data_IF_539410049352
#
_entry.id   IF_539410049352
#
_cell.length_a   1.000
_cell.length_b   1.000
_cell.length_c   1.000
_cell.angle_alpha   90.00
_cell.angle_beta   90.00
_cell.angle_gamma   90.00
#
_symmetry.space_group_name_H-M   'P 1'
#
loop_
_entity.id
_entity.type
_entity.pdbx_description
1 polymer ?
#
# COMPACT_ATOMS: atom_id res chain seq x y z
N UNK A 1 15.24 -14.09 -39.97
CA UNK A 1 13.33 -13.80 -39.00
C UNK A 1 12.97 -14.89 -38.13
N UNK A 2 13.47 -15.14 -37.15
CA UNK A 2 12.66 -15.60 -36.00
C UNK A 2 11.39 -15.76 -35.61
N UNK A 3 10.43 -16.46 -35.72
CA UNK A 3 9.22 -16.32 -35.63
C UNK A 3 8.85 -16.89 -34.15
N UNK A 4 8.41 -15.74 -33.13
CA UNK A 4 7.58 -16.03 -31.72
C UNK A 4 6.69 -16.29 -32.15
N UNK A 5 6.37 -17.51 -31.64
CA UNK A 5 5.21 -18.86 -31.19
C UNK A 5 4.49 -17.87 -30.28
N UNK A 6 3.23 -17.62 -30.22
CA UNK A 6 2.11 -17.07 -29.18
C UNK A 6 1.62 -18.28 -28.11
N UNK A 7 1.76 -18.91 -27.52
CA UNK A 7 1.14 -19.31 -26.30
C UNK A 7 -0.10 -18.89 -25.73
N UNK A 8 -1.03 -18.94 -26.20
CA UNK A 8 -1.93 -18.88 -25.43
C UNK A 8 -2.64 -20.20 -25.03
N UNK A 9 -1.97 -20.03 -23.44
CA UNK A 9 -2.72 -21.12 -22.15
C UNK A 9 -3.35 -20.53 -21.36
N UNK A 10 -5.05 -20.98 -21.67
CA UNK A 10 -5.91 -20.87 -20.27
C UNK A 10 -5.40 -21.51 -19.37
N UNK A 11 -5.03 -20.89 -18.02
CA UNK A 11 -5.03 -21.55 -17.11
C UNK A 11 -6.42 -21.06 -16.30
N UNK A 12 -7.63 -21.33 -16.48
CA UNK A 12 -8.03 -21.60 -14.93
C UNK A 12 -7.56 -22.52 -13.59
N UNK A 13 -7.09 -21.73 -12.67
CA UNK A 13 -6.59 -22.81 -11.82
C UNK A 13 -6.71 -22.06 -10.51
N UNK A 14 -7.97 -22.47 -10.04
CA UNK A 14 -7.83 -22.69 -8.36
C UNK A 14 -7.44 -21.28 -7.22
N UNK A 15 -8.20 -20.24 -7.29
CA UNK A 15 -8.36 -19.33 -6.34
C UNK A 15 -8.29 -20.11 -4.85
N UNK A 16 -6.80 -20.82 -4.46
CA UNK A 16 -6.82 -20.90 -2.60
C UNK A 16 -4.89 -20.84 -3.01
N UNK A 17 -5.04 -20.24 -2.09
CA UNK A 17 -3.69 -19.65 -1.07
C UNK A 17 -3.38 -18.45 -1.80
N UNK A 18 -3.54 -17.22 -1.49
CA UNK A 18 -2.93 -16.64 0.24
C UNK A 18 -3.73 -15.74 0.71
N UNK A 19 -3.87 -16.64 1.96
CA UNK A 19 -5.09 -16.47 3.17
C UNK A 19 -3.42 -16.37 3.99
N UNK A 20 -2.62 -15.03 3.67
CA UNK A 20 -1.59 -14.48 4.69
C UNK A 20 -2.63 -13.97 5.75
N UNK A 21 -2.89 -14.82 7.16
CA UNK A 21 -3.52 -14.31 7.93
C UNK A 21 -3.19 -13.10 8.65
N UNK A 22 -3.59 -11.90 8.32
CA UNK A 22 -3.35 -10.49 8.47
C UNK A 22 -3.21 -10.80 10.02
N UNK A 23 -2.14 -9.95 10.45
CA UNK A 23 -1.71 -10.19 12.04
C UNK A 23 -3.32 -9.87 12.98
N UNK A 24 -3.05 -11.30 13.55
CA UNK A 24 -4.47 -10.92 14.77
C UNK A 24 -4.36 -9.34 15.18
N UNK A 25 -5.30 -8.38 14.78
CA UNK A 25 -5.70 -7.42 15.37
C UNK A 25 -7.30 -7.49 15.98
N UNK A 26 -6.88 -8.48 16.93
CA UNK A 26 -7.55 -8.51 18.47
C UNK A 26 -6.97 -7.90 19.56
N UNK A 27 -6.66 -6.51 18.68
CA UNK A 27 -6.72 -5.32 19.42
C UNK A 27 -8.29 -5.14 19.64
N UNK A 28 -9.01 -4.60 20.96
CA UNK A 28 -9.77 -4.12 21.46
C UNK A 28 -10.13 -2.69 20.32
N UNK A 29 -11.94 -2.78 19.88
CA UNK A 29 -11.61 -1.58 18.74
C UNK A 29 -11.48 -0.25 19.50
N UNK A 30 -9.14 0.03 19.14
CA UNK A 30 -9.22 1.34 20.19
C UNK A 30 -9.22 2.41 19.19
N UNK A 31 -10.19 2.69 18.18
CA UNK A 31 -10.87 3.55 17.53
C UNK A 31 -11.66 4.04 17.58
N UNK A 32 -12.12 5.31 17.21
CA UNK A 32 -13.34 6.21 17.19
C UNK A 32 -14.49 5.34 16.57
N UNK A 33 -15.83 4.40 17.00
CA UNK A 33 -16.97 4.16 16.13
C UNK A 33 -17.16 4.80 15.06
N UNK A 34 -17.26 6.14 14.43
CA UNK A 34 -17.32 6.99 13.13
C UNK A 34 -16.48 6.49 12.37
N UNK A 35 -15.43 6.38 13.06
CA UNK A 35 -13.93 6.09 11.94
C UNK A 35 -14.02 4.58 11.63
N UNK A 36 -14.67 3.93 12.58
CA UNK A 36 -14.27 2.42 12.20
C UNK A 36 -15.80 2.12 10.96
N UNK A 37 -16.74 3.13 11.17
CA UNK A 37 -17.51 2.26 10.58
C UNK A 37 -17.49 2.93 9.12
N UNK A 38 -16.84 3.75 8.98
CA UNK A 38 -16.72 4.61 7.86
C UNK A 38 -15.57 3.17 7.20
N UNK A 39 -14.24 2.60 8.00
CA UNK A 39 -13.64 1.73 7.16
C UNK A 39 -14.31 0.73 6.73
N UNK A 40 -15.66 0.31 7.36
CA UNK A 40 -15.79 -1.45 7.75
C UNK A 40 -16.60 -1.02 6.56
N UNK A 41 -17.45 0.27 6.65
CA UNK A 41 -18.57 0.09 4.93
C UNK A 41 -17.66 0.07 4.05
N UNK A 42 -16.84 1.11 3.61
CA UNK A 42 -15.21 0.83 2.76
C UNK A 42 -15.43 -0.29 2.50
N UNK A 43 -14.66 -1.63 3.33
CA UNK A 43 -14.09 -2.55 3.23
C UNK A 43 -15.10 -3.61 2.37
N UNK A 44 -16.62 -3.63 2.76
CA UNK A 44 -17.30 -4.02 2.51
C UNK A 44 -17.83 -3.72 1.17
N UNK A 45 -17.36 -2.43 0.52
CA UNK A 45 -17.86 -2.01 -0.75
C UNK A 45 -16.73 -2.59 -1.60
N UNK A 46 -15.37 -2.59 -1.34
CA UNK A 46 -14.52 -2.76 -1.92
C UNK A 46 -14.65 -4.27 -2.11
N UNK A 47 -15.20 -5.21 -1.10
CA UNK A 47 -14.79 -6.90 -1.70
C UNK A 47 -16.59 -7.00 -2.01
N UNK A 48 -17.18 -5.92 -2.85
CA UNK A 48 -17.83 -6.22 -3.50
C UNK A 48 -17.41 -5.40 -5.07
N UNK A 49 -16.05 -5.17 -5.26
CA UNK A 49 -16.01 -4.71 -6.15
C UNK A 49 -15.97 -2.99 -6.47
N UNK A 50 -16.54 -2.68 -5.94
CA UNK A 50 -17.60 -1.08 -5.72
C UNK A 50 -16.24 -0.24 -5.49
N UNK A 51 -15.17 -0.08 -5.94
CA UNK A 51 -13.80 0.75 -5.68
C UNK A 51 -13.68 2.14 -5.47
N UNK A 52 -14.64 2.94 -5.88
CA UNK A 52 -15.04 4.21 -6.36
C UNK A 52 -15.82 4.47 -4.79
N UNK A 53 -17.00 3.95 -4.57
CA UNK A 53 -17.54 4.18 -3.35
C UNK A 53 -17.24 4.05 -1.94
N UNK A 54 -16.08 2.84 -2.20
CA UNK A 54 -14.79 2.18 -0.96
C UNK A 54 -14.17 3.48 -0.65
N UNK A 55 -13.78 4.07 -1.78
CA UNK A 55 -12.89 5.67 -1.33
C UNK A 55 -13.42 6.73 -0.93
N UNK A 56 -14.94 6.66 -0.93
CA UNK A 56 -15.38 7.43 -0.33
C UNK A 56 -16.25 7.31 0.90
N UNK A 57 -16.45 6.17 1.44
CA UNK A 57 -16.31 5.83 3.09
C UNK A 57 -15.07 6.35 3.38
N UNK A 58 -13.64 5.79 2.91
CA UNK A 58 -12.50 5.81 3.52
C UNK A 58 -12.32 7.37 3.65
N UNK A 59 -12.41 8.00 2.66
CA UNK A 59 -12.41 10.05 3.05
C UNK A 59 -12.88 10.41 3.70
N UNK A 60 -14.19 9.89 4.12
CA UNK A 60 -14.61 10.27 5.26
C UNK A 60 -14.07 9.50 6.58
N UNK A 61 -13.31 8.86 6.74
CA UNK A 61 -12.66 8.01 7.58
C UNK A 61 -11.30 9.02 8.02
N UNK A 62 -10.47 9.09 6.87
CA UNK A 62 -9.65 10.62 6.90
C UNK A 62 -9.79 11.71 7.38
N UNK A 63 -11.18 12.18 7.32
CA UNK A 63 -11.51 13.40 7.14
C UNK A 63 -11.94 13.66 8.94
N UNK A 64 -12.47 12.60 9.16
CA UNK A 64 -12.64 12.08 10.88
C UNK A 64 -11.62 11.98 11.91
N UNK A 65 -10.65 11.20 11.24
CA UNK A 65 -9.06 11.81 12.44
C UNK A 65 -8.02 12.36 11.79
N UNK A 66 -8.43 13.24 10.74
CA UNK A 66 -7.79 14.62 11.08
C UNK A 66 -8.00 15.80 11.42
N UNK A 67 -9.78 16.08 11.79
CA UNK A 67 -10.29 16.66 12.49
C UNK A 67 -9.91 16.18 14.24
N UNK A 68 -9.54 15.28 14.61
CA UNK A 68 -8.67 14.72 15.97
C UNK A 68 -7.42 15.15 15.98
N UNK A 69 -6.81 15.43 14.83
CA UNK A 69 -4.91 15.75 15.00
C UNK A 69 -4.85 13.71 14.84
N UNK A 70 -5.32 13.08 14.16
CA UNK A 70 -4.80 11.56 14.38
C UNK A 70 -4.06 11.42 12.71
N UNK A 71 -3.31 10.74 12.61
CA UNK A 71 -2.52 10.20 11.26
C UNK A 71 -3.78 8.99 10.58
N UNK A 72 -4.48 9.30 9.75
CA UNK A 72 -5.29 8.36 8.87
C UNK A 72 -4.50 7.31 8.00
N UNK A 73 -3.50 6.79 8.83
CA UNK A 73 -2.31 5.75 8.41
C UNK A 73 -3.26 4.43 7.42
N UNK A 74 -4.66 4.17 8.20
CA UNK A 74 -5.60 2.79 7.37
C UNK A 74 -6.21 3.20 6.56
N UNK A 75 -6.88 4.25 6.57
CA UNK A 75 -7.60 4.64 5.47
C UNK A 75 -7.12 5.16 4.35
N UNK A 76 -5.72 5.84 4.51
CA UNK A 76 -5.05 6.23 3.36
C UNK A 76 -4.67 5.20 2.83
N UNK A 77 -3.95 4.08 3.49
CA UNK A 77 -3.58 2.71 2.37
C UNK A 77 -4.82 1.79 2.08
N UNK A 78 -6.01 2.06 2.43
CA UNK A 78 -6.88 1.59 2.07
C UNK A 78 -7.49 2.07 0.48
N UNK A 79 -7.56 3.68 0.55
CA UNK A 79 -7.41 4.44 -0.43
C UNK A 79 -6.58 3.68 -1.41
N UNK A 80 -5.35 3.66 -1.48
CA UNK A 80 -4.20 3.37 -2.19
C UNK A 80 -4.57 1.76 -2.61
N UNK A 81 -4.89 1.07 -2.46
CA UNK A 81 -5.54 0.06 -2.60
C UNK A 81 -6.77 -0.10 -3.33
N UNK A 82 -7.55 0.91 -3.01
CA UNK A 82 -9.11 0.60 -3.97
C UNK A 82 -8.35 1.74 -5.52
N UNK A 83 -7.14 2.31 -5.41
CA UNK A 83 -6.79 2.67 -6.97
C UNK A 83 -5.99 1.54 -7.48
N UNK A 84 -5.26 0.79 -6.76
CA UNK A 84 -4.59 -0.44 -7.04
C UNK A 84 -5.17 -1.42 -7.65
N UNK A 85 -6.63 -2.12 -7.00
CA UNK A 85 -7.19 -2.67 -7.51
C UNK A 85 -7.98 -2.20 -8.93
N UNK A 86 -8.03 -1.12 -9.30
CA UNK A 86 -8.76 -0.17 -10.59
C UNK A 86 -7.50 -0.24 -11.51
N UNK A 87 -6.36 -0.59 -11.20
CA UNK A 87 -4.95 -0.26 -12.15
C UNK A 87 -4.43 0.97 -11.96
N UNK A 88 -4.83 1.67 -11.08
CA UNK A 88 -4.99 3.51 -10.96
C UNK A 88 -3.42 3.25 -10.19
N UNK A 89 -1.95 2.66 -10.76
CA UNK A 89 -0.90 2.46 -9.72
C UNK A 89 -0.25 4.29 -9.95
N UNK A 90 -0.87 5.32 -10.88
CA UNK A 90 -0.02 6.50 -10.44
C UNK A 90 -1.48 7.19 -9.36
N UNK A 91 -2.28 7.15 -9.15
CA UNK A 91 -3.12 7.56 -8.19
C UNK A 91 -3.05 6.75 -6.56
N UNK A 92 -2.51 5.75 -6.94
CA UNK A 92 -2.65 4.52 -5.25
C UNK A 92 -0.94 5.24 -5.06
N UNK A 93 0.14 5.40 -6.19
CA UNK A 93 0.80 5.97 -5.20
C UNK A 93 1.38 7.74 -4.94
N UNK A 94 0.33 8.27 -5.44
CA UNK A 94 0.36 9.19 -4.84
C UNK A 94 -0.44 9.27 -3.76
N UNK A 95 -1.48 8.36 -3.23
CA UNK A 95 -2.21 8.62 -2.34
C UNK A 95 -0.74 8.38 -0.77
N UNK A 96 -0.11 7.69 -1.42
CA UNK A 96 0.89 6.62 -0.52
C UNK A 96 2.06 7.44 -0.08
N UNK A 97 2.39 8.37 -1.36
CA UNK A 97 3.69 9.97 -0.91
C UNK A 97 3.03 10.74 0.19
N UNK A 98 1.10 11.03 -0.17
CA UNK A 98 0.70 11.81 1.14
C UNK A 98 0.99 11.34 1.94
N UNK A 99 0.47 9.72 2.36
CA UNK A 99 0.49 9.30 3.44
C UNK A 99 2.08 9.27 4.11
N UNK A 100 3.04 9.08 3.20
CA UNK A 100 4.38 8.97 3.89
C UNK A 100 4.73 10.66 4.14
N UNK A 101 4.06 11.78 3.85
CA UNK A 101 4.47 13.41 3.88
C UNK A 101 3.52 13.47 5.16
N UNK A 102 2.28 12.97 5.31
CA UNK A 102 1.82 12.87 6.89
C UNK A 102 2.53 12.40 7.78
N UNK A 103 2.47 10.93 8.03
CA UNK A 103 3.79 10.36 8.38
C UNK A 103 4.53 10.99 8.76
N UNK A 104 5.25 11.52 7.96
CA UNK A 104 6.74 12.10 8.56
C UNK A 104 6.28 13.41 9.38
N UNK A 105 5.10 14.32 9.40
CA UNK A 105 4.93 15.36 10.19
C UNK A 105 4.23 14.65 11.71
N UNK A 106 4.06 13.50 11.98
CA UNK A 106 4.06 13.26 13.28
C UNK A 106 5.12 12.21 13.83
N UNK A 107 6.10 11.82 12.96
CA UNK A 107 7.56 11.53 13.13
C UNK A 107 7.02 9.72 13.63
N UNK A 108 6.33 9.68 12.56
CA UNK A 108 5.80 8.27 12.74
C UNK A 108 6.81 7.31 11.41
N UNK A 109 7.92 7.20 11.31
CA UNK A 109 9.21 6.73 10.43
C UNK A 109 8.57 5.42 10.12
N UNK A 110 8.29 4.60 11.09
CA UNK A 110 7.80 3.46 10.38
C UNK A 110 6.70 3.42 9.32
N UNK A 111 5.62 4.14 9.52
CA UNK A 111 4.72 4.64 8.32
C UNK A 111 4.74 5.89 7.40
N UNK A 112 5.98 5.92 7.14
CA UNK A 112 6.72 6.87 6.34
C UNK A 112 7.47 6.32 5.07
N UNK A 113 8.38 5.04 6.23
CA UNK A 113 9.49 3.84 5.17
C UNK A 113 8.23 3.08 4.67
N UNK A 114 7.37 2.28 5.09
CA UNK A 114 6.53 1.78 4.46
C UNK A 114 5.77 2.11 3.13
N UNK A 115 5.30 3.33 3.52
CA UNK A 115 4.15 3.71 2.40
C UNK A 115 5.44 4.68 1.44
N UNK A 116 6.40 5.32 1.23
CA UNK A 116 7.64 5.14 0.01
C UNK A 116 8.09 4.09 -0.28
N UNK A 117 7.98 2.99 0.45
CA UNK A 117 8.81 1.81 0.09
C UNK A 117 7.49 0.93 -0.77
N UNK A 118 6.20 0.95 -0.51
CA UNK A 118 4.79 1.13 -1.43
C UNK A 118 4.53 1.73 -2.26
N UNK A 119 5.30 3.04 -2.63
CA UNK A 119 5.05 4.20 -3.59
C UNK A 119 6.06 4.00 -4.85
N UNK A 120 7.13 3.13 -4.03
CA UNK A 120 8.33 2.94 -5.28
C UNK A 120 8.16 2.17 -6.10
N UNK A 121 7.40 0.90 -5.40
CA UNK A 121 7.43 -0.32 -5.59
C UNK A 121 6.28 -0.35 -7.21
N UNK A 122 5.07 0.27 -6.90
CA UNK A 122 4.02 0.86 -7.84
C UNK A 122 4.44 1.96 -8.83
N UNK A 123 5.44 2.84 -8.98
CA UNK A 123 6.40 3.37 -9.33
C UNK A 123 6.62 2.33 -10.26
N UNK A 124 7.36 1.66 -10.14
CA UNK A 124 8.14 0.48 -10.82
C UNK A 124 7.25 -0.38 -11.86
N UNK A 125 6.17 -0.66 -11.31
CA UNK A 125 4.85 -1.16 -11.78
C UNK A 125 4.52 -0.76 -12.82
N UNK A 126 4.08 0.83 -12.88
CA UNK A 126 3.65 1.56 -13.64
C UNK A 126 5.01 2.47 -14.94
N UNK A 127 6.22 1.67 -14.70
CA UNK A 127 7.41 1.96 -15.75
C UNK A 127 7.62 3.52 -15.09
N UNK A 128 7.53 4.25 -13.90
CA UNK A 128 8.16 5.38 -13.20
C UNK A 128 9.55 4.91 -12.67
N UNK A 129 10.33 4.75 -14.07
CA UNK A 129 11.63 4.73 -12.87
C UNK A 129 12.26 5.87 -12.32
N UNK A 130 12.02 7.09 -12.95
CA UNK A 130 12.40 8.09 -12.03
C UNK A 130 11.62 8.37 -10.45
N UNK A 131 10.60 8.06 -10.42
CA UNK A 131 9.96 7.97 -8.94
C UNK A 131 10.41 6.73 -8.28
N UNK A 132 10.69 5.85 -9.07
CA UNK A 132 11.41 4.62 -8.21
C UNK A 132 12.48 4.95 -7.35
N UNK A 133 13.42 5.93 -8.08
CA UNK A 133 14.57 6.22 -7.23
C UNK A 133 14.33 7.04 -6.72
N UNK A 134 14.11 8.37 -6.77
CA UNK A 134 13.50 9.40 -5.56
C UNK A 134 13.11 8.13 -4.45
N UNK A 135 12.32 7.46 -4.82
CA UNK A 135 11.44 6.86 -3.50
C UNK A 135 12.31 6.06 -2.24
N UNK A 136 13.07 5.47 -3.59
CA UNK A 136 14.02 4.06 -2.87
C UNK A 136 15.20 5.40 -2.30
N UNK A 137 15.86 5.87 -2.73
CA UNK A 137 16.30 7.02 -1.87
C UNK A 137 16.37 7.51 -0.57
N UNK A 138 14.98 7.61 -0.49
CA UNK A 138 14.61 8.64 0.65
C UNK A 138 14.21 7.59 1.42
N UNK A 139 13.70 6.21 1.10
CA UNK A 139 13.30 5.01 2.31
C UNK A 139 14.88 4.36 2.49
N UNK A 140 15.87 4.62 2.09
CA UNK A 140 17.35 4.28 2.66
C UNK A 140 18.05 5.16 3.11
N UNK A 141 17.73 6.77 2.71
CA UNK A 141 17.62 7.36 4.16
C UNK A 141 17.27 7.18 5.64
N UNK A 142 16.17 7.19 5.51
CA UNK A 142 15.33 6.39 6.84
C UNK A 142 15.48 5.10 7.35
N UNK A 143 16.01 4.11 6.54
CA UNK A 143 16.66 2.87 6.77
C UNK A 143 17.67 3.19 7.92
N UNK A 144 18.48 4.17 7.29
CA UNK A 144 19.93 4.59 8.30
C UNK A 144 19.50 5.10 9.93
N UNK A 145 18.17 5.48 9.81
CA UNK A 145 17.65 6.25 11.04
C UNK A 145 17.70 5.35 12.69
N UNK A 146 18.48 5.60 14.04
CA UNK A 146 17.98 4.92 15.33
C UNK A 146 16.87 4.66 15.47
N UNK A 147 15.91 5.47 14.89
CA UNK A 147 14.61 5.56 15.85
C UNK A 147 13.71 4.95 15.23
N UNK A 148 14.21 3.75 13.93
CA UNK A 148 13.30 2.93 12.98
C UNK A 148 13.58 1.27 13.37
N UNK A 149 12.98 0.78 13.94
CA UNK A 149 13.36 -0.64 14.59
C UNK A 149 14.01 -1.43 13.49
N UNK A 150 15.10 -2.18 13.69
CA UNK A 150 15.76 -2.99 12.95
C UNK A 150 14.70 -3.94 12.38
N UNK A 151 13.56 -4.74 13.18
CA UNK A 151 12.77 -5.53 11.94
C UNK A 151 11.82 -4.94 11.18
N UNK A 152 11.25 -3.79 11.25
CA UNK A 152 10.92 -2.83 10.21
C UNK A 152 12.00 -2.85 8.56
N UNK A 153 13.15 -2.51 9.34
CA UNK A 153 14.13 -2.27 8.55
C UNK A 153 14.65 -3.20 7.74
N UNK A 154 14.80 -4.67 8.42
CA UNK A 154 14.65 -5.88 7.58
C UNK A 154 13.84 -6.34 6.57
N UNK A 155 12.40 -5.96 7.05
CA UNK A 155 10.86 -6.42 6.29
C UNK A 155 11.22 -5.70 4.93
N UNK A 156 11.06 -4.58 5.14
CA UNK A 156 11.17 -3.10 4.01
C UNK A 156 12.05 -3.64 3.01
N UNK A 157 13.46 -3.95 3.59
CA UNK A 157 14.45 -4.39 2.32
C UNK A 157 14.12 -5.86 1.72
N UNK A 158 13.70 -7.00 2.64
CA UNK A 158 13.58 -7.62 1.63
C UNK A 158 12.16 -7.97 1.39
N UNK A 159 11.03 -7.23 1.30
CA UNK A 159 9.52 -7.18 0.84
C UNK A 159 9.96 -6.02 -0.31
N UNK A 160 10.38 -4.98 -0.32
CA UNK A 160 10.02 -3.69 -1.49
C UNK A 160 11.17 -3.74 -1.72
N UNK A 161 12.56 -4.02 -1.70
CA UNK A 161 13.52 -3.20 -2.17
C UNK A 161 14.38 -4.12 -2.79
N UNK A 162 14.12 -5.19 -2.18
CA UNK A 162 14.71 -6.99 -3.19
C UNK A 162 13.71 -7.00 -4.45
N UNK A 163 12.02 -6.29 -4.25
CA UNK A 163 11.28 -7.13 -5.32
C UNK A 163 11.69 -5.93 -6.62
N UNK A 164 11.67 -4.73 -6.22
CA UNK A 164 12.57 -3.48 -7.43
C UNK A 164 13.56 -3.54 -7.41
N UNK A 165 14.53 -4.61 -7.31
CA UNK A 165 16.12 -4.62 -7.56
C UNK A 165 15.97 -5.68 -8.66
N UNK A 166 14.84 -7.05 -8.05
CA UNK A 166 14.51 -8.22 -9.25
C UNK A 166 13.77 -7.89 -10.44
N UNK A 167 13.55 -7.00 -10.34
CA UNK A 167 12.42 -6.45 -11.33
C UNK A 167 11.09 -7.12 -11.04
N UNK A 168 11.02 -7.73 -10.24
CA UNK A 168 9.86 -8.67 -9.74
C UNK A 168 8.68 -7.84 -9.50
N UNK A 169 8.27 -7.32 -10.46
CA UNK A 169 6.74 -6.41 -9.60
C UNK A 169 5.34 -7.36 -9.89
N UNK A 170 5.15 -8.52 -10.32
CA UNK A 170 4.10 -8.55 -11.26
C UNK A 170 4.12 -10.00 -10.17
N UNK A 171 4.40 -10.53 -9.40
CA UNK A 171 4.51 -11.84 -8.40
C UNK A 171 3.63 -11.83 -7.06
N UNK A 172 3.02 -11.15 -7.02
CA UNK A 172 1.78 -10.60 -6.10
C UNK A 172 0.48 -9.92 -6.62
N UNK A 173 -0.30 -11.39 -7.73
CA UNK A 173 -1.57 -11.30 -7.95
C UNK A 173 -2.23 -12.31 -6.73
N UNK A 174 -3.46 -11.84 -6.60
CA UNK A 174 -4.15 -12.09 -5.32
C UNK A 174 -4.16 -13.68 -5.19
#
# INVERSE_FOLDING_TARGET
>A
MTSYLRFSILSAAALAFLAVPLPDISAEPTGDPAVQAHLLKGDELAAQGKYGSARDEYKKAVELQRQRGELPAEALRRIAYSYFYQERFQAAGHTLVSLAEEAATYGDIATEVWALADAAWLAGVNGNWQMVEKHVARVEKLLTSPYLPDEIKAKVRQQRLASIESGEFLALTP
#
